data_IF_089871156933
#
_entry.id   IF_089871156933
#
_cell.length_a   1.000
_cell.length_b   1.000
_cell.length_c   1.000
_cell.angle_alpha   90.00
_cell.angle_beta   90.00
_cell.angle_gamma   90.00
#
_symmetry.space_group_name_H-M   'P 1'
#
loop_
_entity.id
_entity.type
_entity.pdbx_description
1 polymer ?
#
# COMPACT_ATOMS: atom_id res chain seq x y z
N UNK A 1 4.50 17.58 2.71
CA UNK A 1 3.96 16.58 2.36
C UNK A 1 1.89 16.67 2.05
N UNK A 2 1.85 16.27 1.28
CA UNK A 2 -0.06 16.32 0.82
C UNK A 2 -1.30 15.32 1.78
N UNK A 3 -2.12 16.01 2.12
CA UNK A 3 -3.15 15.00 2.46
C UNK A 3 -3.10 14.03 1.66
N UNK A 4 -3.46 12.37 2.05
CA UNK A 4 -3.60 11.46 1.39
C UNK A 4 -4.54 11.15 0.59
N UNK A 5 -5.42 12.51 0.90
CA UNK A 5 -7.00 12.15 -0.24
C UNK A 5 -6.71 12.91 -1.37
N UNK A 6 -5.34 13.92 -1.04
CA UNK A 6 -5.09 14.88 -2.58
C UNK A 6 -4.44 13.91 -3.91
N UNK A 7 -3.86 12.69 -3.63
CA UNK A 7 -3.58 11.91 -4.26
C UNK A 7 -4.32 10.53 -5.04
N UNK A 8 -4.17 10.38 -6.24
CA UNK A 8 -5.15 9.81 -7.22
C UNK A 8 -4.53 7.95 -7.40
N UNK A 9 -2.99 8.71 -7.30
CA UNK A 9 -2.27 6.98 -8.12
C UNK A 9 -1.70 6.64 -6.83
N UNK A 10 -1.25 5.69 -6.18
CA UNK A 10 -0.84 4.61 -5.07
C UNK A 10 -0.19 3.56 -6.17
N UNK A 11 1.29 3.86 -5.77
CA UNK A 11 2.27 2.91 -6.68
C UNK A 11 3.09 2.24 -4.83
N UNK A 12 2.82 1.03 -5.00
CA UNK A 12 3.28 -0.28 -3.69
C UNK A 12 4.70 -0.72 -4.33
N UNK A 13 6.08 -0.69 -3.33
CA UNK A 13 7.07 -1.50 -4.12
C UNK A 13 7.26 -2.60 -3.04
N UNK A 14 6.43 -3.98 -3.30
CA UNK A 14 7.45 -5.15 -2.67
C UNK A 14 5.59 -5.34 -2.49
N UNK A 15 4.71 -5.08 -3.29
CA UNK A 15 2.93 -4.89 -2.64
C UNK A 15 1.99 -6.51 -2.30
N UNK A 16 2.89 -7.30 -2.79
CA UNK A 16 2.47 -9.11 -2.33
C UNK A 16 3.16 -9.46 -0.93
N UNK A 17 3.51 -8.38 0.05
CA UNK A 17 3.84 -8.48 1.44
C UNK A 17 2.22 -8.78 2.14
N UNK A 18 2.04 -9.21 3.19
CA UNK A 18 0.46 -8.97 3.85
C UNK A 18 -0.01 -7.50 4.22
N UNK A 19 0.54 -6.88 4.93
CA UNK A 19 0.86 -5.43 4.86
C UNK A 19 0.12 -4.63 4.22
N UNK A 20 1.29 -4.81 2.87
CA UNK A 20 1.55 -3.98 1.70
C UNK A 20 0.06 -4.13 0.67
N UNK A 21 -0.70 -5.70 0.45
CA UNK A 21 -1.67 -6.08 -0.28
C UNK A 21 -2.74 -5.38 0.74
N UNK A 22 -2.64 -5.33 2.23
CA UNK A 22 -3.94 -4.54 2.83
C UNK A 22 -3.89 -3.06 2.49
N UNK A 23 -3.45 -2.30 2.37
CA UNK A 23 -3.02 -1.09 1.86
C UNK A 23 -3.57 -1.01 0.92
N UNK A 24 -2.75 -1.74 0.10
CA UNK A 24 -3.42 -1.69 -1.61
C UNK A 24 -4.82 -1.83 -1.78
N UNK A 25 -5.28 -2.84 -1.08
CA UNK A 25 -6.52 -2.95 -1.14
C UNK A 25 -7.60 -1.85 -0.69
N UNK A 26 -7.24 -1.48 0.39
CA UNK A 26 -8.06 0.09 0.81
C UNK A 26 -7.91 0.89 -0.02
N UNK A 27 -7.19 1.45 -0.46
CA UNK A 27 -7.07 2.40 -1.89
C UNK A 27 -7.49 1.83 -2.89
N UNK A 28 -7.43 0.66 -3.56
CA UNK A 28 -8.26 0.36 -4.21
C UNK A 28 -9.87 0.23 -4.39
N UNK A 29 -10.29 0.01 -2.96
CA UNK A 29 -11.55 -0.36 -2.61
C UNK A 29 -12.03 1.86 -2.57
N UNK A 30 -11.30 2.23 -2.03
CA UNK A 30 -11.48 4.09 -2.03
C UNK A 30 -11.58 4.38 -3.63
N UNK A 31 -11.44 3.40 -4.37
CA UNK A 31 -11.71 4.30 -5.86
C UNK A 31 -10.68 4.94 -6.29
N UNK A 32 -9.39 4.59 -6.09
CA UNK A 32 -8.13 5.29 -6.41
C UNK A 32 -7.53 3.72 -6.81
N UNK A 33 -6.37 4.64 -7.81
CA UNK A 33 -5.66 4.15 -8.77
C UNK A 33 -4.39 3.21 -8.30
N UNK A 34 -4.48 2.11 -7.94
CA UNK A 34 -3.39 1.21 -7.53
C UNK A 34 -2.21 0.49 -8.13
N UNK A 35 -0.87 0.89 -8.29
CA UNK A 35 0.09 -0.32 -8.83
C UNK A 35 0.89 -0.94 -8.52
N UNK A 36 1.95 -1.31 -8.69
CA UNK A 36 2.90 -1.98 -7.72
C UNK A 36 3.78 -3.14 -8.14
N UNK A 37 4.52 -2.93 -7.78
CA UNK A 37 5.95 -4.31 -8.06
C UNK A 37 6.18 -5.14 -6.76
N UNK A 38 6.53 -6.48 -7.39
CA UNK A 38 6.49 -7.70 -6.35
C UNK A 38 7.75 -8.44 -7.08
N UNK A 39 8.79 -9.19 -6.18
CA UNK A 39 9.89 -9.34 -7.19
C UNK A 39 9.07 -11.26 -7.52
N UNK A 40 8.04 -11.51 -6.62
CA UNK A 40 7.74 -13.14 -6.42
C UNK A 40 6.32 -12.51 -7.26
N UNK A 41 5.79 -13.67 -8.08
CA UNK A 41 4.45 -13.76 -8.19
C UNK A 41 3.85 -14.74 -7.35
N UNK A 42 3.11 -14.52 -6.45
CA UNK A 42 2.39 -15.64 -5.16
C UNK A 42 1.22 -15.82 -5.54
N UNK A 43 0.55 -16.51 -4.60
CA UNK A 43 -1.11 -16.34 -4.70
C UNK A 43 -1.69 -15.10 -4.30
N UNK A 44 -1.08 -14.58 -3.19
CA UNK A 44 -1.92 -13.20 -2.96
C UNK A 44 -1.25 -12.13 -4.13
N UNK A 45 -0.46 -12.09 -4.37
CA UNK A 45 -0.13 -11.04 -5.97
C UNK A 45 -1.01 -11.47 -6.97
N UNK A 46 -1.75 -12.78 -7.19
CA UNK A 46 -2.55 -13.13 -7.89
C UNK A 46 -4.18 -12.25 -7.66
N UNK A 47 -4.25 -12.38 -6.52
CA UNK A 47 -5.61 -12.17 -6.10
C UNK A 47 -5.86 -10.97 -6.23
N UNK A 48 -4.68 -9.77 -6.10
CA UNK A 48 -4.22 -8.65 -6.54
C UNK A 48 -4.70 -7.99 -8.07
N UNK A 49 -4.28 -8.92 -8.14
CA UNK A 49 -4.43 -8.56 -10.01
C UNK A 49 -6.08 -8.98 -10.63
N UNK A 50 -6.28 -10.09 -9.87
CA UNK A 50 -8.02 -9.99 -10.08
C UNK A 50 -8.50 -9.44 -9.57
N UNK A 51 -8.65 -8.54 -8.53
CA UNK A 51 -8.74 -7.39 -7.73
C UNK A 51 -8.69 -6.03 -8.88
N UNK A 52 -8.43 -6.36 -9.77
CA UNK A 52 -8.01 -4.94 -10.62
C UNK A 52 -6.59 -3.91 -10.92
N UNK A 53 -5.77 -4.34 -9.48
CA UNK A 53 -4.51 -4.11 -9.02
C UNK A 53 -3.14 -4.23 -9.92
N UNK A 54 -2.59 -3.19 -10.80
CA UNK A 54 -1.75 -3.42 -12.25
C UNK A 54 -0.16 -4.01 -10.83
N UNK A 55 0.33 -4.96 -11.39
CA UNK A 55 1.92 -5.19 -10.69
C UNK A 55 2.62 -5.93 -12.06
N UNK A 56 3.99 -5.27 -11.72
CA UNK A 56 5.00 -5.75 -12.34
C UNK A 56 5.83 -6.38 -11.62
N UNK A 57 6.54 -7.46 -12.17
CA UNK A 57 7.47 -8.45 -11.58
C UNK A 57 8.84 -7.84 -11.81
N UNK A 58 8.76 -7.33 -12.85
CA UNK A 58 10.41 -6.71 -12.81
C UNK A 58 10.91 -5.55 -12.59
N UNK A 59 12.15 -5.31 -11.98
CA UNK A 59 12.64 -4.12 -11.12
C UNK A 59 12.66 -3.21 -12.50
N UNK A 60 11.82 -2.61 -13.40
CA UNK A 60 12.22 -1.77 -14.42
C UNK A 60 11.12 -0.93 -14.32
N UNK A 61 11.76 0.32 -14.82
CA UNK A 61 11.32 1.66 -15.12
C UNK A 61 10.33 1.82 -16.77
N UNK A 62 8.86 1.36 -16.36
CA UNK A 62 8.13 1.20 -17.72
C UNK A 62 7.20 2.34 -18.36
N UNK A 63 6.59 2.61 -19.03
CA UNK A 63 5.87 3.47 -19.51
C UNK A 63 4.56 3.64 -18.55
N UNK A 64 4.45 2.89 -17.74
CA UNK A 64 3.13 3.23 -16.63
C UNK A 64 3.79 3.80 -15.74
N UNK A 65 4.97 3.82 -15.30
CA UNK A 65 5.97 4.26 -14.10
C UNK A 65 6.35 5.77 -14.58
N UNK A 66 6.96 5.94 -15.93
CA UNK A 66 6.89 6.79 -16.88
C UNK A 66 5.65 8.02 -16.85
N UNK A 67 4.31 8.07 -16.79
CA UNK A 67 3.59 8.45 -17.37
C UNK A 67 2.59 8.77 -15.71
N UNK A 68 3.45 8.22 -14.48
CA UNK A 68 2.74 8.63 -13.17
C UNK A 68 3.72 10.50 -13.00
N UNK A 69 3.24 11.09 -12.09
CA UNK A 69 3.53 12.52 -11.72
C UNK A 69 3.71 12.33 -10.44
N UNK A 70 4.32 13.56 -9.62
CA UNK A 70 4.93 13.57 -8.23
C UNK A 70 4.08 14.18 -7.60
N UNK A 71 2.86 15.18 -8.46
CA UNK A 71 1.60 16.18 -7.95
C UNK A 71 0.14 14.86 -7.35
N UNK A 72 0.39 13.86 -7.97
CA UNK A 72 -1.33 13.00 -7.96
C UNK A 72 -0.44 11.65 -7.60
N UNK A 73 1.12 10.75 -7.08
CA UNK A 73 1.26 9.55 -7.16
C UNK A 73 2.10 9.83 -6.00
N UNK A 74 1.34 8.96 -4.91
CA UNK A 74 2.03 8.60 -3.63
C UNK A 74 2.79 7.16 -3.87
N UNK A 75 3.81 7.51 -3.43
CA UNK A 75 4.81 6.37 -3.87
C UNK A 75 5.44 5.25 -2.17
N UNK A 76 4.55 4.17 -1.83
CA UNK A 76 5.01 3.42 -0.85
C UNK A 76 5.97 1.94 -0.84
N UNK A 77 7.09 1.80 0.19
CA UNK A 77 7.36 1.06 0.44
C UNK A 77 7.55 0.70 1.90
N UNK A 78 8.23 -1.11 1.49
CA UNK A 78 8.94 -1.67 2.46
C UNK A 78 10.22 -1.35 3.26
N UNK A 79 10.88 -1.73 4.33
CA UNK A 79 12.04 -1.10 5.08
C UNK A 79 12.89 -2.36 4.35
N UNK A 80 12.32 -3.63 3.94
CA UNK A 80 12.81 -4.92 3.85
C UNK A 80 13.64 -4.68 2.22
N UNK A 81 12.72 -3.55 1.20
CA UNK A 81 13.46 -3.51 0.17
C UNK A 81 14.98 -2.03 -0.06
N UNK A 82 15.55 -2.35 -0.19
CA UNK A 82 16.79 -1.46 -0.16
C UNK A 82 17.28 -0.86 -1.49
N UNK A 83 17.39 -1.82 -2.49
CA UNK A 83 18.10 -1.56 -3.76
C UNK A 83 16.92 -1.75 -4.85
N UNK A 84 16.48 -0.46 -5.95
CA UNK A 84 15.46 -0.96 -6.59
C UNK A 84 15.64 -0.01 -7.71
N UNK A 85 15.85 -0.08 -8.95
CA UNK A 85 16.10 1.14 -9.72
C UNK A 85 14.87 1.63 -9.97
N UNK A 86 13.15 1.23 -10.05
CA UNK A 86 12.05 1.66 -9.61
C UNK A 86 11.84 2.81 -8.39
N UNK A 87 12.30 1.98 -7.37
CA UNK A 87 12.74 2.95 -6.11
C UNK A 87 13.37 4.12 -6.12
N UNK A 88 14.61 4.17 -6.98
CA UNK A 88 15.84 4.85 -7.17
C UNK A 88 15.24 6.39 -8.15
N UNK A 89 14.80 5.79 -9.12
CA UNK A 89 13.56 6.64 -10.36
C UNK A 89 12.54 7.33 -9.44
N UNK A 90 11.79 7.05 -8.97
CA UNK A 90 10.86 7.58 -7.74
C UNK A 90 11.45 9.01 -6.81
N UNK A 91 12.50 8.50 -6.04
CA UNK A 91 13.48 9.56 -5.41
C UNK A 91 13.82 10.14 -6.23
N UNK A 92 14.87 9.98 -7.62
CA UNK A 92 15.18 11.40 -8.36
C UNK A 92 14.01 12.23 -8.72
N UNK A 93 13.14 11.65 -9.72
CA UNK A 93 11.62 12.38 -10.02
C UNK A 93 11.07 13.46 -8.81
N UNK A 94 11.45 13.07 -7.51
CA UNK A 94 11.04 13.54 -6.20
C UNK A 94 9.62 13.55 -6.07
N UNK A 95 9.22 11.92 -6.03
CA UNK A 95 7.99 11.92 -5.74
C UNK A 95 7.76 11.72 -4.42
N UNK A 96 6.28 11.79 -3.77
CA UNK A 96 6.69 11.51 -2.34
C UNK A 96 6.55 9.74 -2.25
N UNK A 97 7.92 9.63 -1.80
CA UNK A 97 8.31 7.95 -0.70
C UNK A 97 8.18 7.90 0.93
N UNK A 98 6.77 6.93 1.21
CA UNK A 98 6.76 6.38 2.19
C UNK A 98 7.16 5.31 2.62
N UNK A 99 7.20 5.45 4.08
CA UNK A 99 7.39 3.79 4.54
C UNK A 99 5.54 3.45 4.75
N UNK A 100 5.61 2.36 4.93
CA UNK A 100 3.94 1.63 4.87
C UNK A 100 3.25 2.03 6.16
N UNK A 101 4.34 1.97 7.55
CA UNK A 101 3.78 2.11 8.79
C UNK A 101 3.64 3.53 8.62
N UNK A 102 4.27 4.87 8.10
CA UNK A 102 4.04 6.62 8.34
C UNK A 102 2.26 6.13 7.34
N UNK A 103 2.08 6.26 5.75
CA UNK A 103 0.88 6.06 5.08
C UNK A 103 -0.27 5.44 6.59
N UNK A 104 0.07 4.06 7.09
CA UNK A 104 -0.85 3.55 8.22
C UNK A 104 -1.39 4.70 9.18
N UNK A 105 -0.37 4.94 9.52
CA UNK A 105 -0.44 6.52 10.51
C UNK A 105 -1.44 7.64 9.66
N UNK A 106 -0.93 7.75 8.80
CA UNK A 106 -1.70 8.86 8.29
C UNK A 106 -3.50 8.37 7.94
N UNK A 107 -3.48 7.22 7.81
CA UNK A 107 -5.15 6.60 7.54
C UNK A 107 -5.54 6.76 8.73
N UNK A 108 -4.68 6.80 10.13
CA UNK A 108 -5.55 6.49 11.46
C UNK A 108 -5.59 7.82 11.83
N UNK A 109 -5.06 8.77 11.76
CA UNK A 109 -5.20 10.82 12.02
C UNK A 109 -6.43 10.68 11.67
N UNK A 110 -7.26 10.22 10.64
CA UNK A 110 -8.63 10.51 9.80
C UNK A 110 -9.53 9.96 9.97
N UNK A 111 -9.27 8.26 10.89
CA UNK A 111 -10.50 7.42 10.90
C UNK A 111 -10.62 7.29 11.93
N UNK A 112 -11.54 6.53 12.29
CA UNK A 112 -12.10 6.07 13.98
C UNK A 112 -11.05 4.85 13.78
N UNK A 113 -10.29 4.67 14.73
CA UNK A 113 -9.20 3.46 14.83
C UNK A 113 -9.30 3.04 16.24
N UNK A 114 -9.32 1.59 16.14
CA UNK A 114 -9.41 0.46 17.10
C UNK A 114 -7.47 0.33 17.66
N UNK A 115 -7.08 0.95 18.12
CA UNK A 115 -5.40 0.15 18.20
C UNK A 115 -5.37 -1.25 19.55
N UNK A 116 -4.60 -2.23 19.03
CA UNK A 116 -4.44 -3.81 19.80
C UNK A 116 -2.89 -3.55 19.98
N UNK A 117 -2.37 -3.71 21.17
CA UNK A 117 -0.71 -3.51 21.40
C UNK A 117 -0.52 -4.94 22.32
N UNK A 118 0.18 -5.13 22.68
CA UNK A 118 0.48 -6.18 23.31
C UNK A 118 2.09 -6.78 22.92
N UNK A 119 2.42 -8.29 24.23
CA UNK A 119 3.53 -9.37 23.51
C UNK A 119 2.93 -9.77 22.55
N UNK A 120 1.80 -10.86 23.17
CA UNK A 120 0.87 -11.91 22.96
C UNK A 120 -0.33 -11.38 22.28
N UNK A 121 -1.44 -12.19 21.43
CA UNK A 121 -2.64 -12.31 21.39
C UNK A 121 -2.75 -11.06 20.24
N UNK A 122 -2.19 -10.19 19.96
CA UNK A 122 -2.42 -9.21 19.07
C UNK A 122 -3.51 -9.71 17.52
N UNK A 123 -2.99 -10.79 16.63
CA UNK A 123 -3.73 -11.13 15.82
C UNK A 123 -5.23 -11.66 16.49
N UNK A 124 -5.18 -12.44 17.30
CA UNK A 124 -6.22 -13.23 17.84
C UNK A 124 -7.24 -11.68 18.25
N UNK A 125 -6.63 -10.89 19.01
CA UNK A 125 -7.96 -10.11 19.52
C UNK A 125 -8.44 -9.03 18.10
N UNK A 126 -7.44 -8.62 17.44
CA UNK A 126 -7.36 -7.97 16.44
C UNK A 126 -8.63 -8.45 15.72
N UNK A 127 -8.47 -10.19 15.01
CA UNK A 127 -9.30 -10.45 14.29
C UNK A 127 -10.86 -11.05 14.83
N UNK A 128 -10.86 -10.98 16.38
CA UNK A 128 -12.44 -10.62 17.21
C UNK A 128 -13.22 -9.66 17.17
N UNK A 129 -12.16 -8.17 17.38
CA UNK A 129 -12.52 -6.72 17.14
C UNK A 129 -13.49 -7.03 15.79
N UNK A 130 -12.07 -6.81 14.82
CA UNK A 130 -12.84 -7.08 13.30
C UNK A 130 -14.36 -7.39 13.17
N UNK A 131 -14.56 -9.03 13.32
CA UNK A 131 -15.86 -9.41 12.75
C UNK A 131 -16.75 -8.89 14.00
N UNK A 132 -16.56 -8.66 15.24
CA UNK A 132 -17.46 -7.70 16.09
C UNK A 132 -18.24 -6.16 15.55
N UNK A 133 -16.93 -6.04 15.06
CA UNK A 133 -17.32 -4.36 13.99
C UNK A 133 -18.41 -4.83 12.58
N UNK A 134 -17.78 -5.96 12.18
CA UNK A 134 -18.63 -6.13 10.44
C UNK A 134 -19.77 -6.61 11.22
N UNK A 135 -19.92 -7.42 12.22
CA UNK A 135 -21.75 -7.99 12.65
C UNK A 135 -22.14 -7.04 13.23
N UNK A 136 -21.72 -5.88 14.07
CA UNK A 136 -22.08 -4.29 14.21
C UNK A 136 -22.48 -3.16 13.26
N UNK A 137 -21.88 -4.02 11.58
CA UNK A 137 -22.36 -2.79 10.91
C UNK A 137 -21.14 -1.44 10.79
N UNK A 138 -20.56 -1.73 11.92
CA UNK A 138 -19.32 -0.25 11.78
C UNK A 138 -18.23 -0.10 11.04
#
# INVERSE_FOLDING_TARGET
MKALATYQNFYFVGIGGIGMSALARYFNASGKTVLGYDKMQTKLTKSLVEEGIDIQFEDAVNDKIKNLTPENTLVIFTPAIKKLDILNHFNHQKFDVLKRAKVLGLITENTDCIAIAGTHGKTTTSSLVAHLCEEANL
#
